data_IF_650430096610
#
_entry.id   IF_650430096610
#
_cell.length_a   1.000
_cell.length_b   1.000
_cell.length_c   1.000
_cell.angle_alpha   90.00
_cell.angle_beta   90.00
_cell.angle_gamma   90.00
#
_symmetry.space_group_name_H-M   'P 1'
#
loop_
_entity.id
_entity.type
_entity.pdbx_description
1 polymer ?
#
# COMPACT_ATOMS: atom_id res chain seq x y z
N UNK A 1 6.58 22.18 -2.53
CA UNK A 1 5.42 21.55 -2.87
C UNK A 1 6.08 20.04 -3.30
N UNK A 2 6.50 18.77 -2.37
CA UNK A 2 7.19 17.81 -3.18
C UNK A 2 6.48 17.54 -4.53
N UNK A 3 7.18 16.86 -4.97
CA UNK A 3 6.97 16.47 -6.87
C UNK A 3 6.53 15.00 -6.76
N UNK A 4 5.59 14.86 -7.23
CA UNK A 4 4.73 12.98 -6.70
C UNK A 4 5.53 12.09 -8.37
N UNK A 5 6.30 12.98 -9.11
CA UNK A 5 7.31 12.41 -10.27
C UNK A 5 8.37 12.24 -10.49
N UNK A 6 9.15 11.94 -8.85
CA UNK A 6 10.09 11.56 -8.73
C UNK A 6 10.99 10.27 -9.44
N UNK A 7 11.76 10.11 -8.97
CA UNK A 7 12.61 8.61 -9.78
C UNK A 7 12.03 7.49 -8.44
N UNK A 8 12.29 7.70 -7.16
CA UNK A 8 11.63 6.74 -5.73
C UNK A 8 10.40 6.35 -5.98
N UNK A 9 9.33 6.94 -6.09
CA UNK A 9 8.01 7.09 -5.98
C UNK A 9 7.75 6.58 -7.92
N UNK A 10 8.01 6.83 -9.14
CA UNK A 10 7.67 6.22 -10.01
C UNK A 10 8.58 4.39 -9.57
N UNK A 11 9.71 4.23 -9.15
CA UNK A 11 10.39 2.76 -8.99
C UNK A 11 9.56 1.99 -7.76
N UNK A 12 8.66 2.78 -7.10
CA UNK A 12 7.34 2.04 -5.99
C UNK A 12 6.34 2.64 -6.31
N UNK A 13 6.04 2.66 -7.31
CA UNK A 13 4.25 3.04 -8.13
C UNK A 13 3.26 1.66 -7.48
N UNK A 14 3.85 0.69 -7.55
CA UNK A 14 3.04 -0.55 -6.99
C UNK A 14 2.65 -0.37 -5.80
N UNK A 15 2.74 0.05 -4.98
CA UNK A 15 3.14 0.71 -3.94
C UNK A 15 1.66 2.07 -3.52
N UNK A 16 2.03 2.62 -4.68
CA UNK A 16 1.05 4.14 -4.37
C UNK A 16 -0.29 3.65 -4.04
N UNK A 17 -1.09 2.53 -4.67
CA UNK A 17 -2.20 2.23 -4.30
C UNK A 17 -2.13 1.80 -2.96
N UNK A 18 -1.68 1.13 -2.40
CA UNK A 18 -1.62 0.64 -1.14
C UNK A 18 -1.18 1.59 0.11
N UNK A 19 -0.71 2.17 -0.21
CA UNK A 19 -0.32 3.70 0.62
C UNK A 19 -1.72 4.36 0.81
N UNK A 20 -2.36 4.21 -0.49
CA UNK A 20 -3.46 5.55 -0.49
C UNK A 20 -4.99 4.72 0.53
N UNK A 21 -5.12 3.47 0.11
CA UNK A 21 -6.22 2.76 0.21
C UNK A 21 -6.32 1.20 0.04
N UNK A 22 -6.73 0.55 0.96
CA UNK A 22 -6.98 -1.05 1.16
C UNK A 22 -8.27 -1.09 -0.64
N UNK A 23 -7.36 -1.98 -1.29
CA UNK A 23 -8.04 -2.24 -2.30
C UNK A 23 -9.85 -3.29 -2.42
N UNK A 24 -9.78 -3.86 -1.05
CA UNK A 24 -10.86 -4.34 -0.89
C UNK A 24 -11.86 -4.03 0.27
N UNK A 25 -12.01 -2.74 0.31
CA UNK A 25 -12.48 -1.87 1.53
C UNK A 25 -11.61 -1.78 2.39
N UNK A 26 -12.52 -2.58 3.50
CA UNK A 26 -11.15 -2.32 5.18
C UNK A 26 -10.11 -3.31 4.86
N UNK A 27 -8.89 -3.09 5.72
CA UNK A 27 -7.88 -3.11 5.93
C UNK A 27 -7.89 -4.60 6.79
N UNK A 28 -7.15 -5.63 7.18
CA UNK A 28 -7.16 -6.46 7.72
C UNK A 28 -6.45 -5.71 9.44
N UNK A 29 -6.83 -6.28 10.36
CA UNK A 29 -6.25 -5.94 11.67
C UNK A 29 -5.21 -5.29 11.93
N UNK A 30 -3.84 -5.75 11.51
CA UNK A 30 -2.60 -5.53 11.16
C UNK A 30 -1.41 -5.39 10.07
N UNK A 31 -2.79 -4.24 9.51
CA UNK A 31 -2.76 -3.72 7.93
C UNK A 31 -1.54 -2.37 8.38
N UNK A 32 -0.25 -2.52 7.91
CA UNK A 32 0.97 -1.63 8.34
C UNK A 32 0.72 -0.70 7.39
N UNK A 33 -0.14 -0.40 6.49
CA UNK A 33 -0.71 0.76 5.82
C UNK A 33 -1.63 1.78 6.51
N UNK A 34 -1.87 1.08 7.19
CA UNK A 34 -3.41 2.02 8.22
C UNK A 34 -2.91 3.18 8.59
N UNK A 35 -1.62 3.50 9.53
CA UNK A 35 -0.95 4.19 9.44
C UNK A 35 -1.04 5.85 8.74
N UNK A 36 -0.61 4.76 7.45
CA UNK A 36 -1.07 6.09 5.98
C UNK A 36 -2.32 6.71 5.85
N UNK A 37 -3.40 5.65 5.90
CA UNK A 37 -4.70 5.91 5.67
C UNK A 37 -5.58 7.10 6.68
N UNK A 38 -4.87 7.11 7.64
CA UNK A 38 -5.36 8.31 9.17
C UNK A 38 -4.34 9.40 8.56
N UNK A 39 -3.91 9.71 7.54
CA UNK A 39 -3.33 10.82 6.97
C UNK A 39 -4.49 11.62 6.51
N UNK A 40 -5.51 11.12 5.70
CA UNK A 40 -6.59 11.79 5.19
C UNK A 40 -6.19 12.49 3.55
N UNK A 41 -5.27 12.31 3.31
CA UNK A 41 -4.41 13.40 1.99
C UNK A 41 -4.00 12.11 1.31
N UNK A 42 -4.60 11.65 0.25
CA UNK A 42 -3.53 11.09 -0.90
C UNK A 42 -2.12 11.69 -1.20
N UNK A 43 -2.07 12.52 -1.75
CA UNK A 43 -0.81 13.22 -1.91
C UNK A 43 0.33 13.03 -0.75
N UNK A 44 -0.18 13.35 0.50
CA UNK A 44 1.07 12.91 1.16
C UNK A 44 1.22 11.67 1.81
N UNK A 45 0.14 10.92 1.54
CA UNK A 45 0.11 9.37 1.76
C UNK A 45 1.36 9.14 0.41
N UNK A 46 0.78 9.02 -0.60
CA UNK A 46 1.78 8.88 -1.85
C UNK A 46 3.44 9.43 -1.38
N UNK A 47 3.36 10.52 -0.94
CA UNK A 47 4.67 11.47 -0.53
C UNK A 47 5.81 10.96 0.52
N UNK A 48 4.99 9.47 0.97
CA UNK A 48 5.71 8.48 2.23
C UNK A 48 6.69 7.53 1.78
N UNK A 49 6.01 7.57 0.20
CA UNK A 49 7.38 6.89 -0.09
C UNK A 49 8.55 7.21 -0.61
N UNK A 50 8.65 8.33 -0.60
CA UNK A 50 9.98 9.35 -0.66
C UNK A 50 10.74 8.95 0.51
N UNK A 51 10.65 9.35 2.03
CA UNK A 51 10.77 9.01 3.22
C UNK A 51 11.30 7.69 3.81
N UNK A 52 9.88 6.73 3.34
CA UNK A 52 10.70 5.33 3.98
C UNK A 52 11.55 5.09 3.22
N UNK A 53 12.44 4.43 4.45
CA UNK A 53 13.53 3.65 3.43
C UNK A 53 12.98 2.40 2.84
N UNK A 54 14.37 2.06 1.60
CA UNK A 54 13.78 1.75 0.80
C UNK A 54 13.47 -0.06 0.97
N UNK A 55 14.43 -0.79 1.97
CA UNK A 55 14.00 -1.76 2.32
C UNK A 55 12.88 -1.94 2.91
N UNK A 56 12.39 -0.93 4.06
CA UNK A 56 10.73 -0.99 4.17
C UNK A 56 9.72 -0.67 3.37
N UNK A 57 10.10 0.16 2.26
CA UNK A 57 9.24 -0.51 1.01
C UNK A 57 8.94 -1.65 0.43
N UNK A 58 9.75 -2.37 0.10
CA UNK A 58 10.47 -4.15 0.00
C UNK A 58 9.30 -4.74 1.22
N UNK A 59 9.62 -4.95 2.69
CA UNK A 59 8.69 -5.23 3.46
C UNK A 59 7.43 -4.72 3.18
N UNK A 60 6.82 -3.98 2.98
CA UNK A 60 5.56 -3.09 2.85
C UNK A 60 4.75 -3.62 1.36
N UNK A 61 5.44 -4.01 0.34
CA UNK A 61 5.36 -4.91 -0.79
C UNK A 61 5.18 -6.42 -0.78
N UNK A 62 5.84 -6.94 0.20
CA UNK A 62 6.44 -8.47 0.54
C UNK A 62 4.68 -8.78 1.20
N UNK A 63 4.32 -7.77 2.40
CA UNK A 63 3.09 -7.82 2.62
C UNK A 63 1.80 -7.90 2.02
N UNK A 64 2.03 -6.81 1.47
CA UNK A 64 0.76 -6.63 0.83
C UNK A 64 0.13 -7.84 -0.28
N UNK A 65 1.25 -7.96 -1.14
CA UNK A 65 1.61 -9.38 -1.96
C UNK A 65 0.98 -10.85 -0.93
N UNK A 66 1.21 -10.92 -0.35
CA UNK A 66 1.10 -12.04 0.69
C UNK A 66 -0.64 -11.99 0.87
N UNK A 67 -0.93 -10.93 1.83
CA UNK A 67 -2.49 -10.71 2.15
C UNK A 67 -3.28 -10.32 0.95
N UNK A 68 -3.15 -10.14 -0.71
CA UNK A 68 -3.39 -9.95 -1.80
C UNK A 68 -3.88 -11.75 -1.85
N UNK A 69 -2.89 -11.96 -2.35
CA UNK A 69 -2.61 -13.93 -2.09
C UNK A 69 -3.70 -14.68 -1.51
N UNK A 70 -4.15 -14.00 0.12
CA UNK A 70 -4.74 -14.43 0.80
C UNK A 70 -6.31 -14.38 0.56
N UNK A 71 -6.71 -13.34 0.60
CA UNK A 71 -8.18 -12.69 -0.36
C UNK A 71 -8.57 -13.18 -1.44
N UNK A 72 -7.85 -13.18 -2.00
CA UNK A 72 -8.12 -13.96 -3.57
C UNK A 72 -8.28 -15.22 -3.44
N UNK A 73 -7.61 -16.05 -2.70
CA UNK A 73 -8.50 -17.78 -2.42
C UNK A 73 -9.58 -17.68 -1.77
N UNK A 74 -9.72 -17.01 -0.34
CA UNK A 74 -10.92 -16.53 0.02
C UNK A 74 -11.83 -16.26 -0.80
N UNK A 75 -11.81 -15.32 -1.64
CA UNK A 75 -13.09 -14.40 -2.67
C UNK A 75 -13.14 -15.99 -3.74
N UNK A 76 -12.17 -16.76 -4.43
CA UNK A 76 -12.90 -17.53 -5.00
C UNK A 76 -13.34 -18.12 -4.53
N UNK A 77 -13.48 -19.00 -3.23
CA UNK A 77 -14.10 -20.16 -2.28
C UNK A 77 -15.42 -19.64 -1.78
N UNK A 78 -15.52 -18.63 -1.77
CA UNK A 78 -16.85 -18.29 -1.57
C UNK A 78 -17.67 -17.90 -2.69
N UNK A 79 -17.29 -17.91 -3.99
CA UNK A 79 -17.73 -18.13 -5.32
C UNK A 79 -18.01 -19.22 -5.87
N UNK A 80 -17.62 -20.20 -5.06
CA UNK A 80 -18.42 -21.38 -5.44
C UNK A 80 -18.41 -22.37 -4.27
#
# INVERSE_FOLDING_TARGET
>A
MSSLNTKKIRQNADLANAVSKCPFGEPVADCPFIPYYEMKNEREQVTQIEIIPQKKLEELREFHRACLRELMKTRKANFL
#
